data_IF_553606854939
#
_entry.id   IF_553606854939
#
_cell.length_a   1.000
_cell.length_b   1.000
_cell.length_c   1.000
_cell.angle_alpha   90.00
_cell.angle_beta   90.00
_cell.angle_gamma   90.00
#
_symmetry.space_group_name_H-M   'P 1'
#
loop_
_entity.id
_entity.type
_entity.pdbx_description
1 polymer ?
#
# COMPACT_ATOMS: atom_id res chain seq x y z
N UNK A 1 23.94 -4.20 23.90
CA UNK A 1 22.83 -3.58 24.22
C UNK A 1 21.96 -4.16 23.65
N UNK A 2 20.61 -3.79 23.74
CA UNK A 2 19.26 -4.35 23.02
C UNK A 2 18.97 -2.98 22.33
N UNK A 3 18.41 -2.80 21.35
CA UNK A 3 17.34 -1.67 21.09
C UNK A 3 16.49 -2.17 19.99
N UNK A 4 15.43 -1.63 20.23
CA UNK A 4 13.77 -1.72 19.88
C UNK A 4 13.69 -1.10 18.62
N UNK A 5 13.50 -1.95 17.24
CA UNK A 5 13.19 -1.50 16.00
C UNK A 5 11.76 -1.71 15.62
N UNK A 6 10.99 -0.72 14.96
CA UNK A 6 9.89 -0.98 14.34
C UNK A 6 9.71 -1.17 13.05
N UNK A 7 9.51 -1.85 12.39
CA UNK A 7 9.13 -1.52 10.69
C UNK A 7 7.77 -0.77 10.38
N UNK A 8 7.87 -0.04 9.76
CA UNK A 8 6.42 0.78 9.04
C UNK A 8 6.45 0.18 7.59
N UNK A 9 6.63 -0.72 7.01
CA UNK A 9 6.38 -0.21 5.53
C UNK A 9 5.06 -2.26 5.39
N UNK A 10 3.91 -1.57 4.64
CA UNK A 10 2.91 -2.05 4.07
C UNK A 10 3.99 -3.27 3.46
N UNK A 11 3.43 -4.51 3.15
CA UNK A 11 3.51 -5.51 2.87
C UNK A 11 2.42 -6.34 1.67
N UNK A 12 2.82 -6.93 0.50
CA UNK A 12 1.83 -7.60 -0.16
C UNK A 12 1.88 -9.13 0.29
N UNK A 13 0.90 -9.56 0.22
CA UNK A 13 0.39 -11.01 0.71
C UNK A 13 -0.73 -11.66 0.17
N UNK A 14 -0.59 -12.92 0.09
CA UNK A 14 -1.80 -13.73 -0.75
C UNK A 14 -1.75 -14.99 0.04
N UNK A 15 -3.22 -15.38 0.65
CA UNK A 15 -2.86 -16.87 1.59
C UNK A 15 -2.80 -18.07 0.31
N UNK A 16 -2.00 -19.07 0.90
CA UNK A 16 -1.49 -20.08 -0.17
C UNK A 16 -3.10 -20.88 -0.12
N UNK A 17 -3.50 -21.47 -1.57
CA UNK A 17 -4.44 -22.19 -1.18
C UNK A 17 -4.48 -23.61 -1.90
N UNK A 18 -2.88 -23.73 -2.45
CA UNK A 18 -2.66 -25.15 -3.15
C UNK A 18 -2.67 -25.12 -4.30
N UNK A 19 -3.80 -24.33 -4.99
CA UNK A 19 -3.41 -24.17 -6.32
C UNK A 19 -2.08 -24.66 -7.24
N UNK A 20 -2.27 -24.57 -8.52
CA UNK A 20 -1.45 -25.17 -9.95
C UNK A 20 -0.91 -23.52 -10.22
N UNK A 21 -2.19 -22.89 -9.91
CA UNK A 21 -1.70 -21.56 -10.42
C UNK A 21 -0.89 -20.62 -9.18
N UNK A 22 -1.23 -20.56 -8.18
CA UNK A 22 -0.31 -20.20 -7.15
C UNK A 22 0.92 -20.63 -7.04
N UNK A 23 1.08 -22.28 -7.07
CA UNK A 23 2.25 -22.74 -7.45
C UNK A 23 3.14 -22.98 -8.52
N UNK A 24 2.69 -22.71 -9.38
CA UNK A 24 3.20 -21.35 -10.40
C UNK A 24 3.80 -20.55 -10.92
N UNK A 25 2.87 -19.60 -9.94
CA UNK A 25 3.40 -18.21 -9.93
C UNK A 25 4.67 -17.71 -8.90
N UNK A 26 4.39 -18.39 -7.63
CA UNK A 26 5.54 -18.58 -6.74
C UNK A 26 6.60 -19.39 -7.15
N UNK A 27 6.73 -19.92 -7.97
CA UNK A 27 7.34 -21.50 -7.88
C UNK A 27 7.93 -22.04 -6.62
N UNK A 28 6.60 -22.39 -6.51
CA UNK A 28 6.39 -23.87 -5.60
C UNK A 28 6.46 -24.91 -6.48
N UNK A 29 7.07 -25.80 -5.33
CA UNK A 29 7.51 -27.38 -5.39
C UNK A 29 6.43 -28.37 -4.38
N UNK A 30 6.07 -29.24 -5.20
CA UNK A 30 5.22 -30.46 -4.16
C UNK A 30 6.09 -31.18 -4.16
N UNK A 31 7.16 -31.37 -3.03
CA UNK A 31 8.47 -32.33 -2.81
C UNK A 31 7.80 -33.69 -2.45
N UNK A 32 6.59 -33.41 -1.77
CA UNK A 32 6.04 -34.93 -1.12
C UNK A 32 6.48 -36.26 -1.96
N UNK A 33 6.02 -36.35 -2.81
CA UNK A 33 6.32 -37.08 -3.30
C UNK A 33 7.36 -37.39 -4.15
N UNK A 34 8.42 -36.40 -4.18
CA UNK A 34 9.85 -36.67 -4.39
C UNK A 34 10.75 -36.92 -3.64
N UNK A 35 10.39 -36.91 -2.24
CA UNK A 35 10.86 -37.34 -1.24
C UNK A 35 10.68 -38.73 -0.68
N UNK A 36 9.55 -39.15 -1.13
CA UNK A 36 9.60 -40.46 -0.89
C UNK A 36 8.20 -41.12 -1.42
N UNK A 37 8.32 -42.45 -2.16
CA UNK A 37 7.03 -43.12 -2.95
C UNK A 37 5.78 -43.21 -1.78
N UNK A 38 5.95 -43.13 -0.02
CA UNK A 38 5.34 -43.43 1.11
C UNK A 38 4.76 -42.25 1.17
N UNK A 39 5.35 -41.09 1.36
CA UNK A 39 4.71 -39.65 1.75
C UNK A 39 3.44 -39.03 0.74
N UNK A 40 2.24 -39.73 1.15
CA UNK A 40 1.18 -39.51 0.02
C UNK A 40 0.72 -38.16 0.19
N UNK A 41 1.26 -37.60 1.38
CA UNK A 41 1.01 -35.78 1.42
C UNK A 41 1.67 -35.05 0.92
N UNK A 42 1.08 -34.01 0.32
CA UNK A 42 1.97 -33.01 -0.17
C UNK A 42 2.38 -31.91 0.51
N UNK A 43 3.89 -31.97 0.17
CA UNK A 43 4.94 -30.76 0.67
C UNK A 43 5.47 -29.80 0.00
N UNK A 44 5.06 -28.25 0.30
CA UNK A 44 4.96 -27.66 -0.54
C UNK A 44 6.33 -26.48 0.35
N UNK A 45 7.34 -26.35 -0.72
CA UNK A 45 8.61 -25.32 -1.42
C UNK A 45 8.46 -24.45 -2.01
N UNK A 46 9.05 -23.30 -1.59
CA UNK A 46 10.04 -22.45 -2.73
C UNK A 46 11.15 -22.15 -2.35
N UNK A 47 11.94 -22.06 -3.43
CA UNK A 47 13.31 -21.74 -3.25
C UNK A 47 13.62 -20.08 -3.02
N UNK A 48 13.79 -20.32 -1.70
CA UNK A 48 14.57 -18.89 -1.33
C UNK A 48 16.04 -18.70 -1.78
N UNK A 49 16.73 -17.45 -1.62
CA UNK A 49 18.02 -17.33 -1.42
C UNK A 49 19.38 -17.95 -0.34
N UNK A 50 18.23 -17.92 0.51
CA UNK A 50 18.30 -18.78 1.53
C UNK A 50 18.07 -19.84 1.83
N UNK A 51 17.92 -20.59 0.86
CA UNK A 51 17.60 -22.14 0.87
C UNK A 51 15.42 -22.29 0.48
N UNK A 52 15.13 -23.59 0.63
CA UNK A 52 13.89 -24.38 0.33
C UNK A 52 13.10 -24.09 2.03
N UNK A 53 11.80 -23.11 1.79
CA UNK A 53 11.12 -22.76 2.81
C UNK A 53 10.07 -23.48 2.54
N UNK A 54 9.21 -24.06 3.25
CA UNK A 54 7.80 -24.45 4.05
C UNK A 54 6.91 -23.78 3.54
N UNK A 55 5.43 -24.31 2.77
CA UNK A 55 4.74 -23.24 2.90
C UNK A 55 2.86 -24.75 3.31
N UNK A 56 2.63 -24.50 3.84
CA UNK A 56 1.43 -25.21 3.98
C UNK A 56 0.06 -24.23 3.95
N UNK A 57 -0.77 -24.78 3.39
CA UNK A 57 -2.23 -23.95 2.75
C UNK A 57 -2.41 -23.66 3.69
N UNK A 58 -2.98 -22.43 3.85
CA UNK A 58 -4.09 -21.64 4.46
C UNK A 58 -2.47 -20.35 4.98
N UNK A 59 -1.37 -20.54 5.30
CA UNK A 59 -0.25 -19.86 5.45
C UNK A 59 -0.13 -18.84 4.67
N UNK A 60 0.15 -17.08 4.45
CA UNK A 60 0.28 -16.12 3.53
C UNK A 60 1.37 -16.18 2.98
N UNK A 61 1.94 -16.01 1.87
CA UNK A 61 3.11 -15.67 1.17
C UNK A 61 3.02 -14.22 0.91
N UNK A 62 4.18 -13.51 1.80
CA UNK A 62 4.62 -12.44 1.76
C UNK A 62 5.58 -12.11 0.66
N UNK A 63 5.28 -10.85 0.08
CA UNK A 63 6.48 -9.89 -0.84
C UNK A 63 7.04 -8.81 -0.59
N UNK A 64 8.66 -9.22 -0.54
CA UNK A 64 9.48 -7.73 -0.48
C UNK A 64 9.98 -7.03 -1.24
N UNK A 65 10.28 -6.04 -1.00
CA UNK A 65 10.60 -5.26 -1.96
C UNK A 65 11.75 -5.31 -3.26
N UNK A 66 12.58 -6.36 -3.21
CA UNK A 66 13.01 -6.61 -4.49
C UNK A 66 12.52 -7.78 -4.99
N UNK A 67 11.13 -8.40 -4.51
CA UNK A 67 10.66 -9.50 -5.48
C UNK A 67 11.20 -10.92 -4.34
N UNK A 68 11.52 -10.62 -3.22
CA UNK A 68 11.33 -12.07 -2.05
C UNK A 68 10.48 -12.14 -1.69
N UNK A 69 9.90 -13.33 -1.54
CA UNK A 69 9.05 -13.96 -0.86
C UNK A 69 9.20 -14.79 0.57
N UNK A 70 8.63 -14.98 1.15
CA UNK A 70 8.68 -15.68 2.20
C UNK A 70 7.33 -16.04 2.85
N UNK A 71 6.97 -17.31 3.76
CA UNK A 71 5.48 -17.65 4.54
C UNK A 71 5.57 -17.02 5.45
N UNK A 72 4.23 -16.32 5.86
CA UNK A 72 3.87 -16.32 7.14
C UNK A 72 2.90 -17.23 7.69
N UNK A 73 2.65 -17.59 8.65
CA UNK A 73 1.31 -18.37 9.69
C UNK A 73 0.68 -17.56 9.83
N UNK A 74 -0.99 -18.04 9.42
CA UNK A 74 -2.25 -17.44 9.42
C UNK A 74 -2.21 -16.75 10.62
N UNK A 75 -1.77 -17.40 11.65
CA UNK A 75 -2.27 -16.97 13.48
C UNK A 75 -1.05 -15.54 13.24
N UNK A 76 0.13 -15.81 13.29
CA UNK A 76 0.80 -14.67 13.57
C UNK A 76 0.94 -13.77 12.12
N UNK A 77 0.09 -13.89 11.02
CA UNK A 77 -0.21 -12.93 10.16
C UNK A 77 -1.50 -12.10 10.47
N UNK A 78 -2.83 -12.54 11.25
CA UNK A 78 -4.06 -12.18 11.77
C UNK A 78 -3.15 -11.06 12.79
N UNK A 79 -2.52 -11.90 13.54
CA UNK A 79 -1.82 -11.02 15.43
C UNK A 79 -1.08 -9.44 14.66
N UNK A 80 -0.47 -9.93 13.01
CA UNK A 80 0.42 -8.82 13.40
C UNK A 80 -0.07 -8.09 11.73
N UNK A 81 -0.32 -7.91 11.24
CA UNK A 81 -1.22 -7.49 9.63
C UNK A 81 -2.74 -6.84 9.57
N UNK A 82 -2.64 -6.04 9.64
CA UNK A 82 -4.41 -5.30 9.36
C UNK A 82 -4.26 -5.08 7.71
N UNK A 83 -5.46 -5.60 7.16
CA UNK A 83 -5.18 -4.96 5.90
C UNK A 83 -5.65 -3.80 5.39
N UNK A 84 -4.54 -2.98 4.89
CA UNK A 84 -4.56 -1.90 4.23
C UNK A 84 -5.71 -1.38 3.73
N UNK A 85 -6.97 -1.09 4.01
CA UNK A 85 -7.92 -0.44 3.25
C UNK A 85 -8.12 0.85 2.36
N UNK A 86 -6.99 1.59 2.56
CA UNK A 86 -6.71 2.81 2.19
C UNK A 86 -6.28 2.65 0.50
N UNK A 87 -7.73 3.33 -0.13
CA UNK A 87 -7.30 3.37 -1.44
C UNK A 87 -6.76 5.06 -1.61
N UNK A 88 -5.64 5.01 -2.18
CA UNK A 88 -5.13 6.09 -2.98
C UNK A 88 -5.72 6.50 -4.48
N UNK A 89 -5.75 8.07 -4.58
CA UNK A 89 -6.54 8.76 -5.17
C UNK A 89 -4.85 9.35 -5.83
N UNK A 90 -4.57 9.54 -6.89
CA UNK A 90 -3.52 10.29 -7.71
C UNK A 90 -3.88 11.88 -8.36
N UNK A 91 -3.53 12.62 -7.36
CA UNK A 91 -3.35 13.69 -7.88
C UNK A 91 -3.32 14.32 -9.05
N UNK A 92 -3.82 15.29 -9.62
CA UNK A 92 -3.72 15.31 -11.02
C UNK A 92 -4.46 16.91 -11.26
N UNK A 93 -3.65 17.63 -12.47
CA UNK A 93 -4.03 19.06 -12.59
C UNK A 93 -4.05 19.23 -13.88
N UNK A 94 -4.88 19.72 -14.52
CA UNK A 94 -5.45 20.58 -15.92
C UNK A 94 -5.49 22.30 -15.55
N UNK A 95 -5.17 22.98 -16.95
CA UNK A 95 -5.52 24.23 -17.01
C UNK A 95 -6.88 24.81 -16.73
N UNK A 96 -6.65 25.98 -16.16
CA UNK A 96 -8.65 26.27 -16.09
C UNK A 96 -8.81 26.34 -17.08
N UNK A 97 -9.91 26.78 -17.34
CA UNK A 97 -11.35 26.88 -19.12
C UNK A 97 -11.30 28.61 -18.45
N UNK A 98 -11.38 29.47 -19.57
CA UNK A 98 -11.65 30.38 -20.04
C UNK A 98 -12.92 31.09 -18.82
N UNK A 99 -14.08 30.09 -19.06
CA UNK A 99 -15.33 30.24 -18.49
C UNK A 99 -15.17 30.21 -16.50
N UNK A 100 -14.33 29.48 -16.33
CA UNK A 100 -13.37 29.14 -15.26
C UNK A 100 -13.10 30.28 -14.32
N UNK A 101 -12.12 31.27 -15.46
CA UNK A 101 -11.24 31.95 -14.86
C UNK A 101 -11.95 33.42 -15.24
N UNK A 102 -13.26 33.50 -16.24
CA UNK A 102 -14.13 34.67 -16.14
C UNK A 102 -14.81 34.71 -14.37
N UNK A 103 -14.68 33.35 -14.31
CA UNK A 103 -15.77 33.35 -13.12
C UNK A 103 -15.14 33.85 -11.90
N UNK A 104 -13.87 33.95 -11.76
CA UNK A 104 -13.04 34.02 -10.69
C UNK A 104 -11.90 34.86 -11.02
N UNK A 105 -11.66 36.45 -11.76
CA UNK A 105 -10.63 36.77 -12.38
C UNK A 105 -9.83 37.49 -11.54
N UNK A 106 -10.40 37.37 -10.09
CA UNK A 106 -9.54 38.03 -8.95
C UNK A 106 -8.49 36.43 -8.78
N UNK A 107 -8.63 36.36 -9.12
CA UNK A 107 -7.71 34.44 -8.45
C UNK A 107 -6.32 34.42 -9.52
N UNK A 108 -5.54 34.31 -9.12
CA UNK A 108 -4.38 34.03 -10.44
C UNK A 108 -4.25 32.88 -9.89
N UNK A 109 -5.08 31.71 -10.83
CA UNK A 109 -4.99 30.47 -10.75
C UNK A 109 -4.68 29.95 -12.54
N UNK A 110 -3.56 29.35 -12.86
CA UNK A 110 -3.14 28.69 -14.05
C UNK A 110 -3.74 27.56 -14.37
N UNK A 111 -4.15 26.91 -12.76
CA UNK A 111 -4.28 24.98 -13.19
C UNK A 111 -5.50 24.62 -12.14
N UNK A 112 -6.23 24.02 -12.35
CA UNK A 112 -7.46 23.42 -11.21
C UNK A 112 -6.88 21.76 -11.36
N UNK A 113 -7.14 21.20 -10.39
CA UNK A 113 -7.79 20.36 -9.38
C UNK A 113 -8.42 19.17 -10.47
N UNK A 114 -8.16 17.95 -11.08
CA UNK A 114 -8.97 16.89 -11.39
C UNK A 114 -9.27 16.13 -10.50
N UNK A 115 -10.85 16.17 -10.20
CA UNK A 115 -11.31 15.01 -9.36
C UNK A 115 -11.14 13.54 -9.28
N UNK A 116 -11.22 12.81 -7.96
CA UNK A 116 -11.37 13.28 -6.74
C UNK A 116 -10.16 13.71 -6.22
N UNK A 117 -10.69 14.84 -5.35
CA UNK A 117 -9.89 15.42 -4.53
C UNK A 117 -10.77 15.38 -2.84
N UNK A 118 -9.77 15.62 -1.94
CA UNK A 118 -10.23 15.54 -0.67
C UNK A 118 -11.15 16.67 -0.69
N UNK A 119 -12.08 16.56 0.61
CA UNK A 119 -12.40 17.58 0.83
C UNK A 119 -11.80 18.94 2.20
N UNK A 120 -12.72 20.29 1.68
CA UNK A 120 -11.53 21.28 2.57
C UNK A 120 -11.76 20.85 3.53
N UNK A 121 -10.39 21.22 4.32
CA UNK A 121 -10.13 21.14 5.66
C UNK A 121 -10.14 19.77 6.05
N UNK A 122 -10.06 18.51 4.92
CA UNK A 122 -9.77 17.29 5.22
C UNK A 122 -8.19 16.98 5.68
N UNK A 123 -7.76 16.08 6.38
CA UNK A 123 -6.79 15.69 6.98
C UNK A 123 -6.47 14.59 6.08
N UNK A 124 -5.64 14.33 5.17
CA UNK A 124 -5.02 13.16 4.33
C UNK A 124 -3.43 12.47 4.28
N UNK A 125 -3.58 11.42 3.96
CA UNK A 125 -2.30 10.78 3.88
C UNK A 125 -2.10 11.20 2.45
N UNK A 126 -0.72 11.95 2.31
CA UNK A 126 -0.02 12.05 1.00
C UNK A 126 1.25 11.68 1.16
N UNK A 127 1.56 11.00 -0.59
CA UNK A 127 2.63 10.17 -0.67
C UNK A 127 3.55 10.66 -2.43
N UNK A 128 4.55 10.60 -2.43
CA UNK A 128 5.27 10.84 -3.52
C UNK A 128 5.55 9.31 -4.16
N UNK A 129 5.44 8.82 -3.36
CA UNK A 129 5.92 6.92 -3.36
C UNK A 129 7.39 6.84 -2.69
N UNK A 130 7.97 7.35 -2.29
CA UNK A 130 9.42 7.14 -1.01
C UNK A 130 8.92 7.52 0.28
N UNK A 131 8.39 8.74 0.44
CA UNK A 131 7.54 9.15 1.43
C UNK A 131 6.00 9.35 1.91
N UNK A 132 5.62 8.95 3.11
CA UNK A 132 4.13 9.38 3.06
C UNK A 132 3.90 10.02 4.34
N UNK A 133 3.29 11.31 4.39
CA UNK A 133 2.64 12.13 5.30
C UNK A 133 1.82 12.20 5.60
N UNK A 134 0.87 12.84 6.65
CA UNK A 134 0.22 13.68 6.66
C UNK A 134 -0.47 15.27 6.64
N UNK A 135 -1.11 15.54 5.70
CA UNK A 135 -1.74 16.87 5.29
C UNK A 135 -2.64 17.30 5.48
N UNK A 136 -3.28 18.46 5.42
CA UNK A 136 -4.54 18.94 5.55
C UNK A 136 -5.14 20.02 4.14
N UNK A 137 -5.93 19.30 3.25
CA UNK A 137 -6.17 19.98 2.16
C UNK A 137 -7.21 21.34 2.73
N UNK A 138 -6.58 22.63 2.45
CA UNK A 138 -7.31 24.04 2.40
C UNK A 138 -7.94 24.53 1.30
N UNK A 139 -8.09 25.84 1.47
CA UNK A 139 -8.42 26.78 0.80
C UNK A 139 -7.42 27.84 1.25
N UNK A 140 -6.72 28.07 -0.06
CA UNK A 140 -5.82 29.53 0.35
C UNK A 140 -6.08 30.76 -0.66
N UNK A 141 -7.32 31.44 -0.07
CA UNK A 141 -7.59 32.78 -0.56
C UNK A 141 -8.38 32.49 -2.09
N UNK A 142 -8.54 30.87 -2.51
CA UNK A 142 -9.08 30.95 -3.68
C UNK A 142 -8.62 29.74 -4.38
N UNK A 143 -7.36 29.56 -3.72
CA UNK A 143 -6.34 28.54 -4.63
C UNK A 143 -6.41 27.37 -3.61
N UNK A 144 -6.67 26.36 -3.77
CA UNK A 144 -6.92 24.76 -3.08
C UNK A 144 -5.74 23.86 -3.28
N UNK A 145 -5.35 23.44 -2.24
CA UNK A 145 -3.85 22.61 -2.00
C UNK A 145 -3.51 22.39 -0.80
N UNK A 146 -2.50 21.53 -0.62
CA UNK A 146 -1.76 20.94 0.22
C UNK A 146 -0.86 21.79 1.44
N UNK A 147 -1.08 21.88 2.42
CA UNK A 147 -0.36 22.95 3.67
C UNK A 147 0.84 22.93 3.73
N UNK A 148 1.47 21.64 3.70
CA UNK A 148 2.77 21.26 4.63
C UNK A 148 3.62 20.36 3.30
N UNK A 149 3.02 19.69 2.69
CA UNK A 149 3.70 18.54 1.87
C UNK A 149 4.50 19.95 0.32
N UNK A 150 5.43 19.57 0.41
CA UNK A 150 6.48 20.56 -0.31
C UNK A 150 6.22 19.91 -1.82
N UNK A 151 5.03 20.77 -2.55
CA UNK A 151 4.58 20.08 -3.86
C UNK A 151 5.36 21.00 -4.68
N UNK A 152 5.73 21.85 -4.38
CA UNK A 152 6.96 23.00 -5.25
C UNK A 152 8.46 22.20 -6.14
N UNK A 153 8.73 21.24 -5.18
CA UNK A 153 9.60 19.73 -5.54
C UNK A 153 9.12 19.35 -6.36
N UNK A 154 8.31 18.61 -6.00
CA UNK A 154 8.32 17.18 -6.72
C UNK A 154 6.70 17.63 -8.02
N UNK A 155 5.86 18.49 -7.60
CA UNK A 155 4.65 18.87 -8.56
C UNK A 155 3.67 17.75 -8.39
N UNK A 156 2.40 18.58 -7.88
CA UNK A 156 1.34 17.53 -7.52
C UNK A 156 1.15 16.58 -8.74
N UNK A 157 1.53 16.33 -9.99
CA UNK A 157 0.93 15.11 -10.57
C UNK A 157 1.66 13.84 -10.19
N UNK A 158 2.65 13.80 -9.50
CA UNK A 158 3.27 13.08 -8.86
C UNK A 158 3.07 12.46 -7.45
N UNK A 159 2.43 13.40 -6.99
CA UNK A 159 1.59 13.21 -6.05
C UNK A 159 0.63 11.95 -5.47
N UNK A 160 0.00 11.29 -4.32
CA UNK A 160 -1.07 10.67 -4.41
C UNK A 160 -1.83 10.81 -3.10
N UNK A 161 -3.12 10.96 -2.69
CA UNK A 161 -3.51 11.18 -1.18
C UNK A 161 -4.43 10.21 -1.21
N UNK A 162 -4.93 9.55 0.11
CA UNK A 162 -5.90 8.74 0.61
C UNK A 162 -6.49 9.43 1.98
N UNK A 163 -7.49 8.94 2.46
CA UNK A 163 -8.25 9.08 3.56
C UNK A 163 -7.20 8.74 4.64
N UNK A 164 -7.34 8.96 5.77
CA UNK A 164 -6.56 8.64 6.82
C UNK A 164 -7.81 7.61 7.14
N UNK A 165 -6.93 5.90 7.56
CA UNK A 165 -8.05 4.86 7.74
C UNK A 165 -8.26 5.00 9.26
N UNK A 166 -9.83 4.82 9.65
CA UNK A 166 -10.16 4.43 11.03
C UNK A 166 -9.30 3.53 11.80
N UNK A 167 -8.73 4.34 12.82
CA UNK A 167 -8.17 3.16 13.35
C UNK A 167 -9.02 2.31 14.46
N UNK A 168 -8.18 0.92 14.33
CA UNK A 168 -9.19 0.22 15.13
C UNK A 168 -9.48 0.41 16.12
N UNK A 169 -10.95 -0.18 16.63
CA UNK A 169 -11.24 0.27 18.12
C UNK A 169 -10.17 -0.86 18.99
N UNK A 170 -9.98 -0.01 19.74
CA UNK A 170 -9.50 -0.42 20.95
C UNK A 170 -10.59 -0.81 22.27
N UNK A 171 -10.44 -2.60 21.79
CA UNK A 171 -11.07 -3.15 23.02
C UNK A 171 -10.50 -3.14 23.92
N UNK A 172 -11.30 -1.96 24.70
CA UNK A 172 -10.30 -1.73 26.55
C UNK A 172 -11.09 -2.68 27.02
N UNK A 173 -9.96 -3.41 27.28
CA UNK A 173 -10.05 -5.01 28.71
C UNK A 173 -10.07 -4.36 30.05
#
# INVERSE_FOLDING_TARGET
>A
MKKTYRKIATIQAEQFDGSQEMMKKYKILDIGPMSSPMVKRPIYHFCTLEGSLEVNIGDWIATGIKGEHWAIKDDIFRETYAEAKTKWNKFKTRPITEEEREERPWVDEEYRFDQPTPELGQKVLVTDGQWVGVDEWDDFAGVVGLLDFNCYDTGYDNLWWAPIPDLPKTEEK
#
